data_IF_904626282137
#
_entry.id   IF_904626282137
#
_cell.length_a   1.000
_cell.length_b   1.000
_cell.length_c   1.000
_cell.angle_alpha   90.00
_cell.angle_beta   90.00
_cell.angle_gamma   90.00
#
_symmetry.space_group_name_H-M   'P 1'
#
loop_
_entity.id
_entity.type
_entity.pdbx_description
1 polymer ?
#
# COMPACT_ATOMS: atom_id res chain seq x y z
N UNK A 1 -5.12 -19.45 6.90
CA UNK A 1 -5.55 -18.93 5.72
C UNK A 1 -6.52 -19.06 5.08
N UNK A 2 -6.51 -20.35 4.27
CA UNK A 2 -7.64 -21.15 3.35
C UNK A 2 -8.77 -21.30 4.35
N UNK A 3 -8.63 -22.12 5.55
CA UNK A 3 -9.83 -22.26 6.02
C UNK A 3 -10.62 -20.27 7.30
N UNK A 4 -9.85 -19.48 6.68
CA UNK A 4 -10.40 -18.42 7.38
C UNK A 4 -11.41 -18.16 5.86
N UNK A 5 -10.48 -18.06 5.03
CA UNK A 5 -11.40 -17.17 3.90
C UNK A 5 -12.58 -18.30 3.68
N UNK A 6 -13.08 -19.71 4.13
CA UNK A 6 -13.97 -20.55 4.16
C UNK A 6 -14.36 -20.36 4.79
N UNK A 7 -14.40 -20.13 5.90
CA UNK A 7 -15.51 -20.04 7.24
C UNK A 7 -15.66 -18.53 7.27
N UNK A 8 -14.76 -17.49 6.98
CA UNK A 8 -15.22 -16.14 6.74
C UNK A 8 -16.07 -15.80 5.32
N UNK A 9 -15.92 -16.20 4.51
CA UNK A 9 -15.93 -15.75 3.03
C UNK A 9 -14.68 -15.01 2.61
N UNK A 10 -14.64 -14.78 1.66
CA UNK A 10 -13.15 -14.19 0.41
C UNK A 10 -14.35 -12.76 -0.03
N UNK A 11 -13.69 -11.67 0.51
CA UNK A 11 -14.42 -10.08 0.53
C UNK A 11 -13.94 -9.93 -1.41
N UNK A 12 -12.91 -11.17 -1.57
CA UNK A 12 -12.85 -10.69 -3.71
C UNK A 12 -13.86 -11.55 -4.12
N UNK A 13 -14.75 -12.18 -3.80
CA UNK A 13 -15.72 -12.80 -4.40
C UNK A 13 -16.55 -11.92 -4.65
N UNK A 14 -16.75 -11.41 -6.03
CA UNK A 14 -17.52 -10.13 -6.49
C UNK A 14 -18.72 -10.04 -5.98
N UNK A 15 -19.58 -10.99 -5.01
CA UNK A 15 -21.12 -10.93 -4.91
C UNK A 15 -20.79 -10.53 -3.39
N UNK A 16 -19.84 -10.46 -2.83
CA UNK A 16 -19.66 -10.64 -1.33
C UNK A 16 -19.46 -8.70 -1.06
N UNK A 17 -20.04 -8.91 0.29
CA UNK A 17 -20.04 -7.19 1.02
C UNK A 17 -18.68 -7.23 2.64
N UNK A 18 -18.67 -8.05 2.28
CA UNK A 18 -18.26 -9.01 3.68
C UNK A 18 -17.23 -10.52 3.82
N UNK A 19 -16.41 -10.64 4.56
CA UNK A 19 -15.36 -11.78 4.97
C UNK A 19 -13.88 -11.34 4.78
N UNK A 20 -13.35 -12.03 4.72
CA UNK A 20 -11.30 -11.68 4.50
C UNK A 20 -11.50 -10.66 3.51
N UNK A 21 -10.65 -10.14 3.67
CA UNK A 21 -10.29 -8.70 3.42
C UNK A 21 -8.70 -9.24 1.90
N UNK A 22 -8.24 -9.22 3.55
CA UNK A 22 -6.82 -9.65 3.13
C UNK A 22 -6.23 -10.36 4.73
N UNK A 23 -5.45 -11.09 3.89
CA UNK A 23 -4.88 -12.06 5.45
C UNK A 23 -3.59 -12.66 4.82
N UNK A 24 -2.75 -12.92 6.18
CA UNK A 24 -0.98 -13.37 5.66
C UNK A 24 -0.62 -13.58 6.90
N UNK A 25 -0.11 -15.02 6.54
CA UNK A 25 1.16 -15.27 7.44
C UNK A 25 2.53 -14.52 7.84
N UNK A 26 2.26 -13.92 9.19
CA UNK A 26 3.45 -13.23 9.80
C UNK A 26 4.40 -13.61 10.99
N UNK A 27 5.20 -12.42 10.93
CA UNK A 27 6.24 -13.30 11.96
C UNK A 27 7.00 -14.15 11.94
N UNK A 28 8.10 -14.23 12.41
CA UNK A 28 9.32 -15.44 11.96
C UNK A 28 8.79 -16.59 13.13
N UNK A 29 7.64 -16.78 13.62
CA UNK A 29 7.15 -18.07 14.47
C UNK A 29 6.30 -19.01 13.43
N UNK A 30 6.32 -18.40 12.30
CA UNK A 30 5.82 -19.34 11.18
C UNK A 30 6.43 -19.81 10.50
N UNK A 31 8.13 -20.16 11.07
CA UNK A 31 8.98 -20.39 10.32
C UNK A 31 9.51 -21.65 11.36
N UNK A 32 9.70 -22.90 10.68
CA UNK A 32 9.70 -24.26 11.74
C UNK A 32 10.86 -23.73 12.79
N UNK A 33 11.73 -23.66 12.05
CA UNK A 33 13.24 -23.02 12.61
C UNK A 33 12.93 -22.34 13.82
N UNK A 34 11.82 -21.39 14.26
CA UNK A 34 11.91 -20.17 14.93
C UNK A 34 10.39 -20.37 15.86
N UNK A 35 10.19 -21.58 15.27
CA UNK A 35 8.73 -21.56 15.69
C UNK A 35 8.36 -22.05 18.03
N UNK A 36 9.51 -22.30 17.98
CA UNK A 36 9.48 -23.04 19.59
C UNK A 36 10.10 -21.01 20.67
N UNK A 37 10.12 -20.19 19.59
CA UNK A 37 10.35 -18.78 20.17
C UNK A 37 9.43 -17.82 20.04
N UNK A 38 8.34 -17.77 19.78
CA UNK A 38 6.94 -17.08 19.39
C UNK A 38 5.79 -18.07 18.92
N UNK A 39 4.22 -17.95 18.87
CA UNK A 39 3.21 -18.75 18.21
C UNK A 39 3.40 -18.13 16.53
N UNK A 40 3.22 -18.68 15.66
CA UNK A 40 2.73 -18.26 14.35
C UNK A 40 1.47 -17.17 14.47
N UNK A 41 1.58 -16.29 13.22
CA UNK A 41 1.05 -15.63 13.73
C UNK A 41 -0.28 -15.09 12.15
N UNK A 42 -1.28 -15.54 12.28
CA UNK A 42 -2.43 -14.56 10.91
C UNK A 42 -2.93 -13.29 11.07
N UNK A 43 -2.21 -12.38 10.66
CA UNK A 43 -3.04 -10.95 10.39
C UNK A 43 -4.28 -11.14 9.15
N UNK A 44 -5.15 -10.50 9.40
CA UNK A 44 -5.66 -10.38 8.70
C UNK A 44 -6.97 -8.81 8.50
N UNK A 45 -7.17 -8.16 7.52
CA UNK A 45 -8.00 -7.45 7.74
C UNK A 45 -9.43 -8.42 7.28
N UNK A 46 -10.52 -8.05 8.01
CA UNK A 46 -12.11 -8.50 7.64
C UNK A 46 -12.94 -7.57 7.85
N UNK A 47 -13.61 -7.53 6.91
CA UNK A 47 -15.09 -6.41 6.39
C UNK A 47 -16.13 -7.30 7.01
N UNK A 48 -17.21 -6.55 7.24
CA UNK A 48 -17.06 -5.62 7.99
C UNK A 48 -16.23 -5.63 9.39
N UNK A 49 -15.19 -3.84 9.80
CA UNK A 49 -14.56 -4.01 11.36
C UNK A 49 -14.80 -3.41 11.77
N UNK A 50 -15.55 -3.78 12.93
CA UNK A 50 -15.30 -4.63 13.76
C UNK A 50 -16.22 -6.01 13.36
N UNK A 51 -16.19 -7.26 13.45
CA UNK A 51 -16.64 -8.66 13.13
C UNK A 51 -18.02 -8.40 13.43
N UNK A 52 -18.71 -9.38 12.57
CA UNK A 52 -20.26 -9.12 12.73
C UNK A 52 -20.17 -10.63 13.96
N UNK A 53 -22.04 -10.51 14.81
CA UNK A 53 -21.65 -11.89 15.57
C UNK A 53 -21.63 -12.97 15.15
N UNK A 54 -22.20 -13.27 13.52
CA UNK A 54 -21.79 -14.21 12.71
C UNK A 54 -20.59 -14.35 12.28
N UNK A 55 -19.87 -13.16 12.27
CA UNK A 55 -18.26 -14.07 11.85
C UNK A 55 -17.67 -14.75 13.16
N UNK A 56 -17.69 -13.67 14.08
CA UNK A 56 -17.50 -14.52 15.38
C UNK A 56 -17.80 -15.71 15.34
N UNK A 57 -19.07 -16.25 15.25
CA UNK A 57 -19.30 -17.52 15.52
C UNK A 57 -18.60 -18.51 14.80
N UNK A 58 -18.37 -17.64 13.32
CA UNK A 58 -17.71 -18.90 12.03
C UNK A 58 -16.23 -18.86 12.79
N UNK A 59 -15.39 -18.26 14.31
CA UNK A 59 -14.36 -17.86 13.99
C UNK A 59 -13.87 -19.13 15.31
N UNK A 60 -14.72 -19.41 15.83
CA UNK A 60 -15.44 -20.42 16.89
C UNK A 60 -15.21 -21.48 15.94
N UNK A 61 -16.56 -21.67 15.16
CA UNK A 61 -16.52 -22.74 14.73
C UNK A 61 -15.28 -23.56 13.67
N UNK A 62 -14.40 -22.92 13.51
CA UNK A 62 -13.22 -22.67 13.17
C UNK A 62 -11.98 -22.99 14.45
N UNK A 63 -12.52 -23.31 15.87
CA UNK A 63 -11.94 -23.61 16.55
C UNK A 63 -10.97 -22.07 17.32
N UNK A 64 -11.27 -21.26 16.62
CA UNK A 64 -10.19 -19.67 17.60
C UNK A 64 -11.51 -19.75 18.41
N UNK A 65 -10.53 -19.11 19.94
CA UNK A 65 -11.27 -18.80 20.64
C UNK A 65 -10.43 -16.83 21.30
N UNK A 66 -11.24 -15.86 21.62
CA UNK A 66 -10.88 -14.70 22.12
C UNK A 66 -9.79 -14.81 22.67
N UNK A 67 -8.50 -14.53 22.49
CA UNK A 67 -7.27 -14.23 23.15
C UNK A 67 -7.68 -13.38 24.81
N UNK A 68 -8.59 -12.26 24.89
CA UNK A 68 -8.64 -11.09 25.86
C UNK A 68 -9.92 -11.42 26.78
N UNK A 69 -10.20 -10.68 27.10
CA UNK A 69 -10.74 -11.11 28.45
C UNK A 69 -12.18 -10.38 27.95
N UNK A 70 -13.57 -10.85 27.97
CA UNK A 70 -14.96 -10.20 27.26
C UNK A 70 -15.15 -8.92 27.80
N UNK A 71 -14.85 -8.00 26.54
CA UNK A 71 -15.10 -6.38 26.81
C UNK A 71 -16.34 -6.09 25.83
N UNK A 72 -16.85 -4.69 25.84
CA UNK A 72 -18.12 -4.24 25.02
C UNK A 72 -17.40 -4.16 23.49
N UNK A 73 -16.37 -4.17 23.35
CA UNK A 73 -15.62 -4.56 22.23
C UNK A 73 -15.64 -5.55 21.52
N UNK A 74 -15.63 -6.07 20.15
CA UNK A 74 -15.31 -7.21 19.49
C UNK A 74 -13.66 -7.95 19.83
N UNK A 75 -13.23 -9.19 20.01
CA UNK A 75 -11.88 -8.90 20.51
C UNK A 75 -10.94 -9.02 19.04
N UNK A 76 -10.20 -8.40 19.15
CA UNK A 76 -9.02 -8.12 18.09
C UNK A 76 -7.87 -9.34 17.49
N UNK A 77 -7.84 -10.30 18.70
CA UNK A 77 -7.18 -11.36 19.09
C UNK A 77 -7.59 -12.72 19.35
N UNK A 78 -7.26 -13.37 18.50
CA UNK A 78 -7.66 -14.99 19.03
C UNK A 78 -6.78 -15.45 19.06
N UNK A 79 -6.96 -17.47 19.51
CA UNK A 79 -6.09 -18.54 19.41
C UNK A 79 -6.47 -19.54 19.07
N UNK A 80 -5.62 -20.17 18.57
CA UNK A 80 -6.26 -21.36 17.88
C UNK A 80 -5.82 -22.74 18.73
N UNK A 81 -6.40 -23.35 19.31
CA UNK A 81 -5.62 -25.11 19.76
C UNK A 81 -4.42 -25.39 19.38
N UNK A 82 -4.05 -25.20 17.92
CA UNK A 82 -3.50 -25.99 16.71
C UNK A 82 -2.35 -24.76 16.98
N UNK A 83 -2.17 -23.79 18.20
CA UNK A 83 -0.94 -22.76 18.24
C UNK A 83 -0.92 -21.64 17.22
N UNK A 84 -1.65 -20.84 16.36
CA UNK A 84 -1.71 -20.10 15.96
C UNK A 84 -2.51 -18.85 16.53
N UNK A 85 -1.86 -17.71 16.08
CA UNK A 85 -2.86 -16.50 16.76
C UNK A 85 -2.92 -15.91 15.47
N UNK A 86 -4.68 -15.55 15.74
CA UNK A 86 -5.39 -14.38 14.17
C UNK A 86 -5.28 -13.22 14.98
N UNK A 87 -4.92 -12.16 14.52
CA UNK A 87 -5.05 -11.02 15.15
C UNK A 87 -5.63 -10.19 13.72
N UNK A 88 -6.48 -8.87 14.44
CA UNK A 88 -7.82 -8.29 13.32
C UNK A 88 -6.94 -6.94 13.70
N UNK A 89 -7.20 -5.76 12.16
CA UNK A 89 -6.98 -4.64 12.18
C UNK A 89 -5.64 -4.25 12.54
N UNK A 90 -5.21 -4.57 13.69
CA UNK A 90 -3.99 -3.75 14.46
C UNK A 90 -2.38 -3.56 13.46
N UNK A 91 -2.20 -4.28 12.25
CA UNK A 91 -1.37 -3.90 12.07
C UNK A 91 -1.49 -3.13 10.27
N UNK A 92 -0.82 -2.08 10.20
CA UNK A 92 -1.04 -1.70 8.60
C UNK A 92 -0.44 -2.36 7.67
N UNK A 93 -0.89 -2.22 6.38
CA UNK A 93 -0.27 -3.54 5.63
C UNK A 93 1.01 -2.92 5.15
N UNK A 94 1.43 -1.87 5.51
CA UNK A 94 3.18 -2.19 5.07
C UNK A 94 4.02 -3.19 5.99
N UNK A 95 3.62 -2.64 7.72
CA UNK A 95 4.21 -3.76 8.52
C UNK A 95 4.04 -5.14 8.18
N UNK A 96 2.85 -5.48 7.40
CA UNK A 96 2.89 -7.13 7.52
C UNK A 96 3.16 -6.89 5.99
N UNK A 97 3.95 -6.31 4.93
CA UNK A 97 4.72 -6.65 4.11
C UNK A 97 6.15 -6.90 4.58
N UNK A 98 6.70 -6.16 5.19
CA UNK A 98 8.11 -5.80 6.35
C UNK A 98 8.09 -6.95 6.92
N UNK A 99 7.03 -7.73 7.99
CA UNK A 99 7.54 -9.27 8.59
C UNK A 99 7.44 -9.96 7.77
N UNK A 100 6.52 -9.79 6.18
CA UNK A 100 6.91 -11.11 5.41
C UNK A 100 8.05 -11.23 4.87
N UNK A 101 8.94 -10.13 4.33
CA UNK A 101 10.21 -9.40 3.91
C UNK A 101 11.22 -10.48 4.91
N UNK A 102 10.99 -10.43 6.25
CA UNK A 102 11.63 -10.64 7.40
C UNK A 102 11.40 -12.23 7.51
N UNK A 103 10.13 -12.76 7.38
CA UNK A 103 9.76 -14.33 7.25
C UNK A 103 10.36 -14.75 6.37
N UNK A 104 10.48 -14.46 5.19
CA UNK A 104 11.11 -14.67 3.75
C UNK A 104 12.80 -14.67 3.73
N UNK A 105 13.31 -13.72 4.44
CA UNK A 105 14.71 -13.79 4.51
C UNK A 105 15.03 -14.68 5.20
N UNK A 106 14.47 -14.88 6.48
CA UNK A 106 15.05 -15.65 7.84
C UNK A 106 14.90 -17.54 6.61
N UNK A 107 13.82 -17.36 6.43
CA UNK A 107 13.36 -18.96 5.98
C UNK A 107 14.81 -19.32 4.62
N UNK A 108 15.19 -18.31 4.01
CA UNK A 108 16.94 -19.07 3.38
C UNK A 108 17.85 -18.73 3.87
N UNK A 109 18.07 -17.51 4.75
CA UNK A 109 18.94 -17.42 5.74
C UNK A 109 19.61 -18.40 7.29
N UNK A 110 20.47 -19.12 7.25
CA UNK A 110 20.67 -19.71 8.29
C UNK A 110 21.39 -18.74 9.21
N UNK A 111 22.39 -17.61 9.07
CA UNK A 111 22.76 -17.17 10.51
C UNK A 111 21.90 -15.67 10.58
N UNK A 112 21.03 -15.37 9.79
CA UNK A 112 20.15 -14.60 9.83
C UNK A 112 19.68 -14.98 11.24
N UNK A 113 18.72 -16.56 10.60
CA UNK A 113 18.00 -17.25 11.96
C UNK A 113 18.53 -16.94 13.24
N UNK A 114 19.65 -17.26 13.21
CA UNK A 114 20.69 -17.18 14.35
C UNK A 114 20.86 -16.40 15.28
N UNK A 115 21.20 -14.96 14.43
CA UNK A 115 21.64 -13.60 14.57
C UNK A 115 19.58 -13.19 15.40
N UNK A 116 18.60 -13.57 14.69
CA UNK A 116 17.62 -12.78 15.07
C UNK A 116 17.10 -14.12 16.28
N UNK A 117 17.25 -15.22 16.86
CA UNK A 117 16.96 -16.19 17.55
C UNK A 117 18.05 -15.19 18.89
N UNK A 118 19.40 -15.13 18.91
CA UNK A 118 20.01 -14.87 19.76
C UNK A 118 19.81 -13.24 20.25
N UNK A 119 19.00 -12.55 19.57
CA UNK A 119 18.62 -11.39 20.05
C UNK A 119 17.27 -11.05 20.46
N UNK A 120 16.03 -12.05 20.08
CA UNK A 120 14.86 -12.44 20.59
C UNK A 120 15.32 -12.73 22.06
N UNK A 121 16.08 -13.92 22.17
CA UNK A 121 16.37 -14.59 23.42
C UNK A 121 16.89 -13.42 24.58
N UNK A 122 17.55 -12.53 24.40
CA UNK A 122 18.41 -11.60 25.05
C UNK A 122 17.18 -10.24 25.16
N UNK A 123 16.58 -10.02 24.46
CA UNK A 123 15.53 -8.96 24.47
C UNK A 123 14.20 -8.48 23.71
N UNK A 124 14.06 -10.13 23.27
CA UNK A 124 12.43 -9.91 22.67
C UNK A 124 12.59 -9.46 21.23
N UNK A 125 11.16 -9.72 20.48
CA UNK A 125 10.72 -9.43 19.10
C UNK A 125 11.18 -8.36 18.49
N UNK A 126 11.16 -7.18 19.39
CA UNK A 126 11.23 -5.29 18.64
C UNK A 126 12.73 -5.73 18.38
N UNK A 127 13.68 -5.92 19.22
CA UNK A 127 15.18 -5.93 19.12
C UNK A 127 15.57 -7.09 18.23
N UNK A 128 14.73 -7.87 18.01
CA UNK A 128 15.36 -8.97 17.02
C UNK A 128 15.21 -8.77 15.48
N UNK A 129 13.61 -8.33 15.26
CA UNK A 129 12.86 -7.63 14.37
C UNK A 129 13.86 -6.54 13.71
N UNK A 130 14.29 -5.38 15.00
CA UNK A 130 15.36 -4.47 14.67
C UNK A 130 16.53 -4.41 13.89
N UNK A 131 16.81 -6.04 14.37
CA UNK A 131 18.39 -6.26 13.90
C UNK A 131 18.33 -7.20 12.45
N UNK A 132 17.49 -7.36 11.98
CA UNK A 132 17.36 -8.30 10.86
C UNK A 132 16.66 -7.73 9.64
N UNK A 133 15.67 -6.62 10.12
CA UNK A 133 14.16 -6.10 8.73
C UNK A 133 14.92 -5.90 7.90
N UNK A 134 16.22 -4.51 8.60
CA UNK A 134 17.11 -3.61 7.17
C UNK A 134 17.48 -4.57 6.27
N UNK A 135 18.29 -5.57 6.71
CA UNK A 135 18.62 -6.91 5.62
C UNK A 135 17.52 -7.72 4.96
N UNK A 136 16.74 -7.94 5.08
CA UNK A 136 15.17 -8.91 4.95
C UNK A 136 14.92 -7.49 3.77
N UNK A 137 14.92 -6.22 3.99
CA UNK A 137 14.04 -5.35 3.15
C UNK A 137 15.15 -4.99 1.95
N UNK A 138 15.90 -4.69 2.26
CA UNK A 138 16.88 -5.13 1.10
C UNK A 138 16.81 -6.10 0.31
N UNK A 139 17.30 -7.04 0.85
CA UNK A 139 17.08 -8.37 -0.17
C UNK A 139 15.47 -8.61 -0.79
N UNK A 140 14.38 -8.16 0.15
CA UNK A 140 13.06 -8.00 -0.58
C UNK A 140 12.99 -6.79 -1.77
N UNK A 141 13.33 -5.85 -1.80
CA UNK A 141 13.75 -4.43 -2.66
C UNK A 141 14.37 -5.13 -3.86
N UNK A 142 15.56 -5.46 -3.96
CA UNK A 142 16.68 -6.53 -5.02
C UNK A 142 15.90 -7.49 -5.61
N UNK A 143 15.31 -8.28 -4.50
CA UNK A 143 13.97 -9.31 -5.09
C UNK A 143 13.07 -9.17 -6.39
N UNK A 144 12.31 -8.20 -5.83
CA UNK A 144 11.15 -7.21 -6.50
C UNK A 144 11.61 -6.34 -7.72
N UNK A 145 12.89 -5.60 -7.43
CA UNK A 145 13.63 -4.67 -8.50
C UNK A 145 12.04 -3.84 -9.03
N UNK A 146 11.76 -3.42 -10.30
CA UNK A 146 10.52 -2.63 -10.43
C UNK A 146 9.56 -3.67 -11.04
N UNK A 147 9.65 -5.26 -10.84
CA UNK A 147 8.30 -5.95 -11.70
C UNK A 147 6.90 -5.78 -12.11
N UNK A 148 6.65 -5.12 -10.53
CA UNK A 148 5.49 -4.44 -10.46
C UNK A 148 5.07 -3.60 -11.57
N UNK A 149 5.79 -2.45 -11.51
CA UNK A 149 5.83 -1.43 -12.59
C UNK A 149 5.79 -2.02 -14.14
N UNK A 150 7.00 -3.26 -14.35
CA UNK A 150 6.80 -3.83 -15.56
C UNK A 150 5.35 -4.65 -16.16
N UNK A 151 4.79 -5.46 -15.33
CA UNK A 151 3.33 -6.12 -15.30
C UNK A 151 2.43 -5.31 -15.21
N UNK A 152 2.14 -3.81 -14.61
CA UNK A 152 1.19 -2.92 -14.75
C UNK A 152 1.45 -2.05 -15.98
N UNK A 153 2.80 -1.92 -16.42
CA UNK A 153 2.92 -1.49 -17.98
C UNK A 153 2.06 -2.32 -18.69
N UNK A 154 2.51 -3.34 -18.76
CA UNK A 154 2.31 -4.74 -19.88
C UNK A 154 0.81 -4.74 -19.84
N UNK A 155 -0.07 -4.69 -18.53
CA UNK A 155 -1.56 -4.62 -18.20
C UNK A 155 -2.62 -3.52 -18.99
N UNK A 156 -1.68 -1.87 -18.83
CA UNK A 156 -2.25 -1.20 -19.28
C UNK A 156 -1.68 -0.75 -20.80
N UNK A 157 -1.15 -1.67 -21.65
CA UNK A 157 -1.05 -1.25 -22.79
C UNK A 157 -1.94 -1.34 -23.94
N UNK A 158 -2.83 -1.89 -23.50
CA UNK A 158 -4.40 -1.65 -24.22
C UNK A 158 -4.90 -0.40 -24.24
N UNK A 159 -4.66 0.40 -22.67
CA UNK A 159 -5.06 1.87 -23.19
C UNK A 159 -4.75 2.59 -24.30
N UNK A 160 -5.25 3.54 -24.57
CA UNK A 160 -4.96 4.46 -25.90
C UNK A 160 -4.68 5.77 -25.72
N UNK A 161 -4.82 6.03 -24.18
CA UNK A 161 -4.33 7.39 -23.84
C UNK A 161 -3.19 7.79 -22.66
N UNK A 162 -2.57 8.78 -22.52
CA UNK A 162 -1.82 8.78 -21.64
C UNK A 162 -1.77 8.41 -20.47
N UNK A 163 -1.67 7.76 -19.49
CA UNK A 163 -1.14 7.45 -18.24
C UNK A 163 -0.03 7.54 -17.52
N UNK A 164 0.09 7.66 -16.43
CA UNK A 164 1.25 7.78 -15.58
C UNK A 164 1.25 7.39 -14.16
N UNK A 165 2.36 6.55 -13.78
CA UNK A 165 3.30 5.99 -12.73
C UNK A 165 3.08 7.10 -11.20
N UNK A 166 2.31 7.04 -10.10
CA UNK A 166 2.08 8.42 -9.07
C UNK A 166 2.61 7.83 -8.02
N UNK A 167 2.18 8.48 -6.96
CA UNK A 167 2.69 8.48 -5.63
C UNK A 167 4.51 7.57 -5.51
N UNK A 168 4.20 7.19 -4.58
CA UNK A 168 5.76 6.63 -3.96
C UNK A 168 6.37 6.02 -5.47
N UNK A 169 5.65 5.38 -6.24
CA UNK A 169 6.50 4.48 -7.57
C UNK A 169 7.46 5.26 -8.36
N UNK A 170 6.46 6.55 -8.84
CA UNK A 170 6.97 8.02 -9.27
C UNK A 170 8.36 8.20 -8.80
N UNK A 171 8.22 8.80 -7.33
CA UNK A 171 9.49 8.62 -6.79
C UNK A 171 10.85 7.63 -6.82
N UNK A 172 10.22 6.44 -7.04
CA UNK A 172 11.27 5.82 -7.02
C UNK A 172 11.67 5.54 -8.80
N UNK A 173 10.85 5.62 -10.08
CA UNK A 173 11.26 5.68 -11.05
C UNK A 173 12.19 7.13 -11.42
N UNK A 174 11.45 8.38 -10.18
CA UNK A 174 12.71 9.15 -10.78
C UNK A 174 13.81 8.97 -10.03
N UNK A 175 14.38 8.50 -9.18
CA UNK A 175 15.35 7.95 -8.53
C UNK A 175 15.91 6.96 -9.47
N UNK A 176 15.38 6.05 -10.21
CA UNK A 176 15.90 4.93 -10.12
C UNK A 176 16.69 4.16 -10.04
N UNK A 177 15.86 3.95 -8.43
CA UNK A 177 16.16 2.43 -7.36
C UNK A 177 15.06 2.27 -6.51
N UNK A 178 14.62 1.57 -6.09
CA UNK A 178 14.14 0.68 -4.96
C UNK A 178 14.57 1.66 -3.82
N UNK A 179 13.84 1.65 -2.79
CA UNK A 179 13.67 2.26 -1.34
C UNK A 179 12.78 2.30 -0.28
N UNK A 180 11.79 1.57 -0.52
CA UNK A 180 10.94 0.52 0.54
C UNK A 180 9.74 -0.08 -0.69
N UNK A 181 9.39 -0.79 0.34
CA UNK A 181 8.03 -1.62 0.15
C UNK A 181 6.87 -0.51 -0.57
N UNK A 182 6.20 -0.89 -1.23
CA UNK A 182 4.53 -0.46 -1.60
C UNK A 182 3.41 -1.25 -1.38
N UNK A 183 2.48 -1.11 -0.66
CA UNK A 183 1.17 -2.37 -0.28
C UNK A 183 -0.14 -1.76 -1.70
N UNK A 184 0.65 -1.35 -2.52
CA UNK A 184 0.06 -0.66 -3.84
C UNK A 184 0.56 -0.29 -5.11
N UNK A 185 0.06 0.19 -6.05
CA UNK A 185 -0.19 0.32 -7.38
C UNK A 185 -0.36 1.30 -8.06
N UNK A 186 -0.26 2.88 -7.62
CA UNK A 186 -0.91 3.96 -7.88
C UNK A 186 -0.31 4.45 -9.15
N UNK A 187 -1.64 4.49 -9.63
CA UNK A 187 -1.70 5.03 -11.49
C UNK A 187 -2.88 6.24 -11.77
N UNK A 188 -2.32 7.15 -12.63
CA UNK A 188 -2.88 8.26 -13.26
C UNK A 188 -3.26 7.74 -14.50
N UNK A 189 -4.83 7.77 -14.03
CA UNK A 189 -5.73 8.02 -15.90
C UNK A 189 -6.30 8.67 -16.42
N UNK A 190 -6.74 8.76 -17.19
CA UNK A 190 -7.49 10.21 -17.93
C UNK A 190 -9.19 9.18 -17.33
N UNK A 191 -10.01 10.41 -17.03
CA UNK A 191 -10.94 10.74 -16.82
C UNK A 191 -11.99 9.95 -18.22
N UNK A 192 -11.07 10.22 -19.41
CA UNK A 192 -12.08 9.33 -20.72
C UNK A 192 -11.74 7.94 -20.79
N UNK A 193 -11.38 6.96 -19.91
CA UNK A 193 -10.55 6.04 -20.30
C UNK A 193 -11.43 4.69 -19.32
N UNK A 194 -12.35 5.49 -18.16
CA UNK A 194 -13.14 4.90 -17.47
C UNK A 194 -13.47 3.42 -18.10
N UNK A 195 -14.50 3.69 -18.76
CA UNK A 195 -15.30 2.42 -19.56
C UNK A 195 -14.06 1.06 -20.44
N UNK A 196 -13.06 1.97 -20.94
CA UNK A 196 -12.09 0.86 -21.25
C UNK A 196 -11.48 0.41 -20.23
N UNK A 197 -11.12 0.87 -18.91
CA UNK A 197 -10.41 0.41 -17.89
C UNK A 197 -11.31 -0.72 -17.21
N UNK A 198 -12.62 -0.55 -17.36
CA UNK A 198 -13.30 -1.38 -16.49
C UNK A 198 -13.44 -2.73 -17.10
N UNK A 199 -13.57 -2.63 -18.65
CA UNK A 199 -13.49 -3.33 -19.91
C UNK A 199 -12.20 -4.39 -19.32
N UNK A 200 -11.28 -4.00 -19.34
CA UNK A 200 -9.64 -4.51 -19.21
C UNK A 200 -9.76 -4.83 -18.36
N UNK A 201 -10.06 -4.71 -16.87
CA UNK A 201 -9.74 -5.43 -15.38
C UNK A 201 -11.07 -6.56 -15.39
N UNK A 202 -12.41 -5.75 -15.45
CA UNK A 202 -13.34 -6.62 -14.45
C UNK A 202 -13.13 -8.10 -15.17
N UNK A 203 -12.95 -8.81 -15.62
CA UNK A 203 -12.42 -10.27 -16.12
C UNK A 203 -11.71 -10.95 -15.10
N UNK A 204 -11.14 -10.28 -14.11
CA UNK A 204 -10.12 -10.83 -13.40
C UNK A 204 -9.81 -10.02 -12.07
N UNK A 205 -10.39 -8.87 -12.36
CA UNK A 205 -10.65 -7.53 -11.05
C UNK A 205 -12.10 -7.42 -10.12
N UNK A 206 -11.86 -7.44 -8.86
CA UNK A 206 -12.74 -6.34 -8.04
C UNK A 206 -12.37 -5.48 -8.24
N UNK A 207 -13.08 -4.42 -8.81
CA UNK A 207 -13.43 -3.28 -8.79
C UNK A 207 -14.07 -2.29 -8.13
N UNK A 208 -13.59 -1.38 -6.90
CA UNK A 208 -14.76 -1.02 -6.00
C UNK A 208 -14.38 0.61 -6.03
N UNK A 209 -15.15 1.44 -6.13
CA UNK A 209 -15.42 3.26 -6.22
C UNK A 209 -15.28 3.58 -4.49
N UNK A 210 -14.39 4.54 -4.33
CA UNK A 210 -13.82 4.79 -3.30
C UNK A 210 -14.47 5.96 -2.98
N UNK A 211 -15.91 5.85 -2.12
CA UNK A 211 -16.65 7.71 -2.08
C UNK A 211 -16.06 7.68 -0.35
N UNK A 212 -15.44 8.91 0.29
CA UNK A 212 -15.63 9.05 1.86
C UNK A 212 -15.32 7.94 2.42
N UNK A 213 -13.74 7.16 1.87
CA UNK A 213 -13.62 6.10 2.56
C UNK A 213 -14.35 4.90 2.53
N UNK A 214 -15.32 4.76 1.61
CA UNK A 214 -16.45 3.71 1.78
C UNK A 214 -15.92 3.00 0.77
N UNK A 215 -15.95 1.83 0.57
CA UNK A 215 -16.43 1.03 -0.87
C UNK A 215 -17.51 0.74 -1.69
N UNK A 216 -17.86 1.08 -2.77
CA UNK A 216 -18.60 0.56 -3.58
C UNK A 216 -18.24 -0.30 -4.55
N UNK A 217 -19.08 -0.80 -5.09
CA UNK A 217 -18.78 -2.14 -6.23
C UNK A 217 -19.07 -1.29 -7.40
N UNK A 218 -17.70 -1.06 -8.58
CA UNK A 218 -17.79 -0.11 -9.43
C UNK A 218 -18.11 -0.99 -11.07
N UNK A 219 -18.85 -0.63 -11.62
CA UNK A 219 -19.28 -1.60 -12.71
C UNK A 219 -19.02 -1.03 -14.24
N UNK A 220 -18.33 0.40 -14.09
CA UNK A 220 -17.49 0.91 -15.20
C UNK A 220 -18.92 1.94 -16.25
N UNK A 221 -19.46 2.03 -14.69
CA UNK A 221 -20.60 3.46 -15.03
C UNK A 221 -19.86 4.70 -14.73
N UNK A 222 -20.05 5.82 -15.70
CA UNK A 222 -19.25 7.09 -15.48
C UNK A 222 -19.12 7.49 -14.11
N UNK A 223 -18.31 7.88 -13.12
CA UNK A 223 -17.94 7.77 -11.97
C UNK A 223 -17.14 8.97 -11.59
N UNK A 224 -17.88 10.33 -11.04
CA UNK A 224 -17.20 11.50 -10.81
C UNK A 224 -16.30 11.68 -9.54
N UNK A 225 -15.74 10.83 -9.07
CA UNK A 225 -15.01 10.14 -7.88
C UNK A 225 -13.90 10.74 -8.24
N UNK A 226 -12.63 10.70 -7.76
CA UNK A 226 -11.43 10.26 -8.08
C UNK A 226 -10.96 9.12 -7.82
N UNK A 227 -11.26 8.15 -7.50
CA UNK A 227 -10.22 6.52 -6.90
C UNK A 227 -11.03 5.58 -7.32
N UNK A 228 -10.84 4.76 -7.89
CA UNK A 228 -11.06 3.26 -7.96
C UNK A 228 -9.94 2.78 -7.70
N UNK A 229 -9.89 1.41 -6.79
CA UNK A 229 -9.35 0.68 -6.40
C UNK A 229 -9.54 -1.26 -7.00
N UNK A 230 -8.60 -1.69 -7.79
CA UNK A 230 -8.36 -2.64 -8.53
C UNK A 230 -8.19 -3.73 -7.26
N UNK A 231 -8.37 -5.08 -6.85
CA UNK A 231 -8.26 -6.20 -6.41
C UNK A 231 -8.47 -7.37 -7.00
N UNK A 232 -6.84 -8.58 -7.27
CA UNK A 232 -6.82 -9.61 -7.67
C UNK A 232 -5.85 -10.25 -6.57
N UNK A 233 -6.40 -11.95 -6.39
CA UNK A 233 -4.94 -12.47 -5.92
C UNK A 233 -3.80 -12.52 -6.81
N UNK A 234 -2.63 -12.63 -5.72
CA UNK A 234 -1.46 -12.79 -6.38
C UNK A 234 -0.64 -11.17 -7.13
N UNK A 235 -1.32 -10.29 -6.95
CA UNK A 235 -1.55 -8.58 -7.06
C UNK A 235 -1.38 -7.69 -5.73
N UNK A 236 -0.52 -6.57 -5.98
CA UNK A 236 -0.39 -5.51 -5.39
C UNK A 236 -1.98 -5.03 -5.41
N UNK A 237 -2.38 -4.24 -4.56
CA UNK A 237 -3.67 -3.09 -5.07
C UNK A 237 -3.50 -2.63 -6.17
N UNK A 238 -3.98 -2.26 -7.09
CA UNK A 238 -4.24 -1.53 -8.16
C UNK A 238 -5.35 0.26 -7.69
N UNK A 239 -3.99 1.14 -7.29
CA UNK A 239 -4.64 2.22 -6.84
C UNK A 239 -5.19 3.55 -8.15
N UNK A 240 -5.90 3.30 -8.17
CA UNK A 240 -6.05 4.01 -9.91
C UNK A 240 -6.94 5.42 -9.41
N UNK A 241 -5.98 6.47 -9.58
CA UNK A 241 -6.95 7.84 -10.00
C UNK A 241 -7.26 8.60 -10.98
N UNK A 242 -8.19 8.98 -11.52
CA UNK A 242 -9.13 9.80 -12.41
C UNK A 242 -8.69 11.40 -12.55
N UNK A 243 -7.50 11.80 -13.30
CA UNK A 243 -7.43 13.21 -13.44
C UNK A 243 -8.15 13.68 -15.02
N UNK A 244 -8.13 14.82 -15.48
CA UNK A 244 -8.46 15.47 -17.01
C UNK A 244 -6.38 15.20 -17.39
N UNK A 245 -6.41 15.06 -18.28
CA UNK A 245 -5.73 14.61 -19.08
C UNK A 245 -5.56 15.14 -20.73
N UNK A 246 -6.69 15.74 -20.89
CA UNK A 246 -6.84 16.34 -22.15
C UNK A 246 -6.22 17.60 -22.63
N UNK A 247 -5.89 18.21 -21.60
CA UNK A 247 -5.51 19.74 -22.21
C UNK A 247 -4.13 19.67 -22.34
N UNK A 248 -3.04 20.97 -22.52
CA UNK A 248 -1.91 21.20 -22.41
C UNK A 248 -1.47 21.61 -20.73
N UNK A 249 -2.12 21.10 -19.75
CA UNK A 249 -2.06 22.01 -18.18
C UNK A 249 -2.03 20.40 -17.40
N UNK A 250 -1.14 20.09 -16.53
CA UNK A 250 -2.02 19.27 -15.44
C UNK A 250 -2.43 20.20 -14.45
N UNK A 251 -3.73 19.40 -13.67
CA UNK A 251 -4.22 20.25 -12.71
C UNK A 251 -3.75 19.20 -11.36
N UNK A 252 -3.51 19.89 -10.46
CA UNK A 252 -4.22 19.81 -9.15
C UNK A 252 -5.14 19.78 -8.49
N UNK A 253 -5.52 18.31 -8.18
CA UNK A 253 -6.29 17.59 -7.91
C UNK A 253 -6.93 18.32 -6.59
N UNK A 254 -6.44 18.91 -5.56
CA UNK A 254 -6.82 19.74 -4.46
C UNK A 254 -6.97 21.25 -4.38
N UNK A 255 -6.45 21.89 -5.64
CA UNK A 255 -6.72 23.04 -5.94
C UNK A 255 -6.43 23.41 -7.35
N UNK A 256 -7.24 22.97 -8.32
CA UNK A 256 -6.97 23.43 -9.80
C UNK A 256 -6.19 24.55 -10.44
N UNK A 257 -6.50 25.95 -9.78
CA UNK A 257 -5.44 26.69 -10.08
C UNK A 257 -4.31 26.81 -9.96
N UNK A 258 -3.19 25.58 -9.39
CA UNK A 258 -2.09 25.11 -9.12
C UNK A 258 -2.18 24.55 -10.47
N UNK A 259 -1.69 24.59 -11.33
CA UNK A 259 -1.12 24.29 -12.81
C UNK A 259 0.40 23.65 -13.07
N UNK A 260 0.73 22.81 -14.11
CA UNK A 260 2.00 22.39 -14.59
C UNK A 260 2.17 21.86 -15.68
N UNK A 261 2.68 22.41 -16.80
CA UNK A 261 2.71 22.20 -18.57
C UNK A 261 2.56 20.17 -18.34
N UNK A 262 1.79 19.72 -19.03
CA UNK A 262 1.49 18.59 -18.79
C UNK A 262 2.51 17.70 -19.14
N UNK A 263 3.74 17.73 -20.20
CA UNK A 263 4.87 17.88 -20.43
C UNK A 263 5.87 17.32 -19.41
N UNK A 264 5.85 18.67 -18.21
CA UNK A 264 6.47 18.63 -17.46
C UNK A 264 6.32 17.56 -15.80
N UNK A 265 4.41 17.99 -15.74
CA UNK A 265 4.14 17.03 -15.31
C UNK A 265 4.30 15.26 -15.21
N UNK A 266 3.92 15.11 -16.37
CA UNK A 266 4.26 13.23 -17.03
C UNK A 266 5.69 13.74 -18.08
N UNK A 267 6.49 12.57 -16.88
CA UNK A 267 7.60 12.66 -17.72
C UNK A 267 7.62 11.06 -17.90
N UNK A 268 8.93 10.83 -18.60
CA UNK A 268 9.56 9.43 -19.04
C UNK A 268 10.64 9.25 -18.50
N UNK A 269 10.40 8.03 -18.47
CA UNK A 269 12.22 6.97 -17.74
C UNK A 269 12.69 6.52 -19.23
N UNK A 270 14.18 5.84 -18.84
CA UNK A 270 14.57 5.25 -19.72
C UNK A 270 14.03 4.21 -20.14
N UNK A 271 13.65 3.57 -19.25
CA UNK A 271 12.39 2.27 -19.10
C UNK A 271 11.40 2.64 -19.83
N UNK A 272 11.22 3.64 -20.60
CA UNK A 272 9.58 4.37 -21.04
C UNK A 272 8.86 4.08 -20.22
N UNK A 273 8.41 4.07 -19.04
CA UNK A 273 7.46 4.33 -18.23
C UNK A 273 7.43 5.81 -17.71
N UNK A 274 5.83 6.10 -17.60
CA UNK A 274 5.56 7.71 -17.62
C UNK A 274 5.25 7.75 -16.31
N UNK A 275 5.69 8.78 -15.26
CA UNK A 275 5.38 8.88 -13.56
C UNK A 275 5.27 10.38 -13.71
N UNK A 276 4.38 10.59 -12.71
CA UNK A 276 4.12 12.15 -12.17
C UNK A 276 5.22 12.35 -11.73
N UNK A 277 5.74 13.90 -12.01
CA UNK A 277 6.73 14.86 -11.43
C UNK A 277 6.84 14.95 -10.05
N UNK A 278 8.31 14.33 -9.91
CA UNK A 278 8.59 14.60 -8.56
C UNK A 278 7.49 15.44 -7.38
N UNK A 279 7.91 17.10 -8.03
CA UNK A 279 7.51 18.01 -7.15
C UNK A 279 6.15 18.35 -7.01
N UNK A 280 5.52 17.78 -8.46
CA UNK A 280 4.33 17.33 -8.28
C UNK A 280 3.24 16.28 -7.06
N UNK A 281 4.31 14.98 -7.53
CA UNK A 281 4.25 14.16 -6.04
C UNK A 281 4.42 14.71 -4.56
N UNK A 282 5.36 15.23 -4.43
CA UNK A 282 5.72 16.40 -3.08
C UNK A 282 4.43 16.98 -2.83
N UNK A 283 3.99 17.48 -3.74
CA UNK A 283 2.86 18.64 -3.35
C UNK A 283 1.58 18.06 -2.94
N UNK A 284 1.36 16.43 -2.74
CA UNK A 284 0.35 15.51 -2.23
C UNK A 284 0.76 15.18 -1.64
N UNK A 285 1.74 15.11 -1.03
CA UNK A 285 2.93 14.22 0.48
C UNK A 285 2.88 15.26 1.33
N UNK A 286 3.17 16.69 0.54
CA UNK A 286 3.01 17.68 1.90
C UNK A 286 1.42 17.48 2.87
N UNK A 287 0.81 17.42 2.49
CA UNK A 287 -0.36 16.87 3.48
C UNK A 287 -1.21 18.17 2.54
N UNK A 288 -2.14 18.53 4.10
CA UNK A 288 -3.49 19.68 3.86
C UNK A 288 -4.01 20.08 5.33
N UNK A 289 -3.66 21.19 5.52
CA UNK A 289 -4.43 21.83 6.97
C UNK A 289 -5.24 20.42 7.79
N UNK A 290 -4.72 20.12 9.11
CA UNK A 290 -5.14 18.76 9.69
C UNK A 290 -4.85 17.69 9.49
N UNK A 291 -3.83 17.45 8.35
CA UNK A 291 -3.87 16.34 8.10
C UNK A 291 -1.88 16.30 7.79
N UNK A 292 -1.06 16.66 8.74
CA UNK A 292 0.39 16.73 7.89
C UNK A 292 0.89 15.55 7.45
N UNK A 293 2.10 15.62 6.59
CA UNK A 293 2.70 14.71 6.08
C UNK A 293 3.04 12.71 7.10
N UNK A 294 2.75 12.14 6.59
CA UNK A 294 3.03 11.00 7.12
C UNK A 294 4.40 10.49 7.39
N UNK A 295 4.62 9.53 8.32
CA UNK A 295 6.38 9.57 7.94
C UNK A 295 7.01 9.03 7.07
N UNK A 296 6.40 7.99 6.13
CA UNK A 296 6.47 7.74 4.71
C UNK A 296 6.85 9.13 4.07
N UNK A 297 6.25 9.56 4.21
CA UNK A 297 5.89 11.04 3.15
C UNK A 297 7.26 11.89 3.75
N UNK A 298 7.07 12.01 5.18
CA UNK A 298 8.64 12.79 5.64
C UNK A 298 9.80 12.30 4.66
N UNK A 299 9.84 11.13 5.18
CA UNK A 299 11.09 10.13 4.12
C UNK A 299 11.41 10.49 2.45
N UNK A 300 10.19 10.60 2.02
CA UNK A 300 9.92 10.95 0.56
C UNK A 300 10.20 12.42 0.39
N UNK A 301 10.01 12.88 0.93
CA UNK A 301 10.43 14.26 0.97
C UNK A 301 12.02 14.28 1.20
N UNK A 302 12.57 13.88 2.17
CA UNK A 302 14.12 13.75 2.58
C UNK A 302 15.06 13.04 1.15
N UNK A 303 14.79 12.59 0.43
CA UNK A 303 15.21 11.60 -0.59
C UNK A 303 15.25 12.13 -1.44
N UNK A 304 14.11 12.79 -2.37
CA UNK A 304 13.66 13.45 -3.16
C UNK A 304 14.01 15.10 -3.58
N UNK A 305 13.94 15.78 -2.14
CA UNK A 305 14.51 17.48 -2.08
C UNK A 305 15.53 17.49 -2.70
N UNK A 306 16.35 16.49 -2.38
CA UNK A 306 18.16 17.21 -2.73
C UNK A 306 18.21 16.86 -4.26
N UNK A 307 17.28 16.27 -4.94
CA UNK A 307 17.50 15.69 -6.35
C UNK A 307 16.70 16.84 -7.28
N UNK A 308 15.93 17.73 -6.37
CA UNK A 308 15.01 18.64 -7.73
C UNK A 308 16.01 19.66 -8.15
N UNK A 309 15.83 20.24 -9.01
CA UNK A 309 16.27 21.38 -10.02
C UNK A 309 15.80 22.74 -8.82
N UNK A 310 15.93 23.76 -9.22
CA UNK A 310 15.85 25.11 -8.83
C UNK A 310 14.09 25.44 -9.04
N UNK A 311 14.33 25.08 -10.46
CA UNK A 311 12.49 25.37 -10.76
C UNK A 311 11.95 25.04 -10.05
N UNK A 312 11.82 23.36 -10.19
CA UNK A 312 11.09 22.40 -9.44
C UNK A 312 11.11 22.88 -7.85
N UNK A 313 12.24 23.13 -7.13
CA UNK A 313 11.99 23.46 -5.69
C UNK A 313 11.07 25.01 -5.70
N UNK A 314 11.18 25.70 -6.83
CA UNK A 314 10.48 27.32 -6.06
C UNK A 314 8.86 27.26 -6.86
N UNK A 315 8.46 26.29 -7.30
CA UNK A 315 7.40 25.56 -8.05
C UNK A 315 6.78 25.17 -7.05
N UNK A 316 7.54 24.01 -6.00
CA UNK A 316 6.85 23.25 -4.68
C UNK A 316 6.86 24.36 -3.85
N UNK A 317 7.74 24.98 -3.60
CA UNK A 317 7.86 26.27 -2.32
C UNK A 317 6.23 26.97 -2.35
N UNK A 318 6.03 27.65 -3.86
CA UNK A 318 4.91 28.49 -3.64
C UNK A 318 3.50 27.59 -4.05
N UNK A 319 3.55 26.38 -4.13
CA UNK A 319 2.23 26.05 -4.29
C UNK A 319 2.07 25.35 -3.24
N UNK A 320 2.85 25.07 -1.90
CA UNK A 320 2.84 24.47 -0.84
C UNK A 320 2.02 25.93 0.35
N UNK A 321 3.23 26.88 -0.22
CA UNK A 321 3.25 28.68 0.57
C UNK A 321 1.38 29.11 0.35
N UNK A 322 1.04 28.80 -0.86
CA UNK A 322 -0.45 29.20 -1.31
C UNK A 322 -1.63 28.39 0.08
N UNK A 323 -1.24 26.94 0.18
CA UNK A 323 -2.01 26.41 1.02
C UNK A 323 -1.57 26.21 2.88
N UNK A 324 -0.49 26.36 2.30
CA UNK A 324 0.38 26.67 3.97
C UNK A 324 1.45 27.29 3.69
N UNK A 325 1.56 28.84 4.65
CA UNK A 325 2.62 29.19 4.41
C UNK A 325 3.65 29.08 5.61
N UNK A 326 3.23 28.03 6.64
CA UNK A 326 4.34 28.31 7.63
C UNK A 326 4.45 26.71 7.64
N UNK A 327 4.37 25.78 6.44
CA UNK A 327 4.41 24.63 6.39
C UNK A 327 6.26 24.21 6.76
N UNK A 328 6.49 23.17 7.74
CA UNK A 328 8.02 23.05 7.81
C UNK A 328 8.65 22.58 6.50
N UNK A 329 8.43 22.50 5.30
CA UNK A 329 9.01 21.85 4.32
C UNK A 329 9.73 23.52 3.41
N UNK A 330 8.98 24.25 3.72
CA UNK A 330 8.88 25.68 3.10
C UNK A 330 10.97 25.94 3.79
N UNK A 331 11.13 25.98 4.92
CA UNK A 331 12.81 26.11 5.09
C UNK A 331 13.52 25.34 4.82
N UNK A 332 13.53 24.30 3.59
CA UNK A 332 14.21 23.27 3.10
C UNK A 332 13.94 23.10 1.87
N UNK A 333 13.45 24.18 1.33
CA UNK A 333 13.01 24.50 -0.08
C UNK A 333 13.39 25.95 -0.90
N UNK A 334 13.50 26.43 0.73
CA UNK A 334 14.11 27.37 0.38
C UNK A 334 15.86 27.88 -0.49
#
# INVERSE_FOLDING_TARGET
>A
MLALRRGLGDYLDRNRLDGVFEVWACGPGSLDALSDLEAPELHAFVLPDPLSGSQQEALRALGYRPADQPSAEPPRRWIHPGGWTLVLGDVSRLDALERQALSTWLAINPDGRQRYRAAFQRAGRAEAEALCLPQALAAALDAEGFGPLERLTQLLSALEQPWMFASGWALEVWLQRRTRLHHDLDVVVPVTVQRQLHALLAPEWRLDACVNGEYYAWHGEPFDGFQVHARRPGWPMLDVMFSDLSGPLWHYRRDPQLTLPLERARRMSHQGWPYLAPEAVLLFKAGRSGHPPRSKDLEDFGRIVPTLDAEARQWLAAAIGRGDPVHPWLSVLA
#
